data_IF_914958389880
#
_entry.id   IF_914958389880
#
_cell.length_a   1.000
_cell.length_b   1.000
_cell.length_c   1.000
_cell.angle_alpha   90.00
_cell.angle_beta   90.00
_cell.angle_gamma   90.00
#
_symmetry.space_group_name_H-M   'P 1'
#
loop_
_entity.id
_entity.type
_entity.pdbx_description
1 polymer ?
#
# COMPACT_ATOMS: atom_id res chain seq x y z
N UNK A 1 11.72 -36.89 21.46
CA UNK A 1 11.86 -35.74 21.67
C UNK A 1 11.40 -34.79 20.11
N UNK A 2 9.76 -33.90 20.70
CA UNK A 2 8.97 -33.77 19.89
C UNK A 2 9.67 -32.33 18.99
N UNK A 3 9.45 -32.57 17.84
CA UNK A 3 9.50 -31.99 16.59
C UNK A 3 8.54 -30.22 16.92
N UNK A 4 9.11 -28.86 16.88
CA UNK A 4 8.62 -28.04 16.77
C UNK A 4 6.93 -28.04 15.86
N UNK A 5 5.88 -27.91 16.50
CA UNK A 5 4.62 -27.60 15.62
C UNK A 5 4.50 -26.57 14.54
N UNK A 6 4.83 -26.52 13.42
CA UNK A 6 4.71 -25.19 12.22
C UNK A 6 3.44 -24.66 12.48
N UNK A 7 2.45 -25.18 13.29
CA UNK A 7 0.66 -24.80 12.97
C UNK A 7 0.47 -23.54 14.01
N UNK A 8 1.60 -22.86 13.88
CA UNK A 8 1.92 -21.21 14.52
C UNK A 8 0.96 -19.92 13.61
N UNK A 9 -0.39 -20.23 14.07
CA UNK A 9 -1.21 -18.80 13.61
C UNK A 9 -0.88 -17.84 12.91
N UNK A 10 -0.49 -18.87 11.52
CA UNK A 10 0.19 -17.54 10.29
C UNK A 10 -1.07 -17.17 9.53
N UNK A 11 -1.90 -15.93 9.55
CA UNK A 11 -2.85 -15.73 8.90
C UNK A 11 -3.36 -16.51 7.35
N UNK A 12 -4.46 -16.81 7.04
CA UNK A 12 -4.40 -17.71 5.73
C UNK A 12 -3.85 -17.15 4.82
N UNK A 13 -3.52 -17.22 3.26
CA UNK A 13 -2.70 -16.38 2.62
C UNK A 13 -3.61 -15.93 1.88
N UNK A 14 -4.48 -16.76 1.47
CA UNK A 14 -5.88 -15.94 0.81
C UNK A 14 -6.65 -14.46 1.23
N UNK A 15 -6.39 -14.06 2.93
CA UNK A 15 -6.84 -13.29 3.55
C UNK A 15 -6.14 -11.91 3.16
N UNK A 16 -4.06 -12.22 3.73
CA UNK A 16 -3.60 -11.75 2.41
C UNK A 16 -3.88 -10.84 1.73
N UNK A 17 -3.45 -12.15 0.38
CA UNK A 17 -4.06 -11.52 -0.92
C UNK A 17 -5.13 -10.79 -0.99
N UNK A 18 -6.06 -11.04 -0.41
CA UNK A 18 -7.57 -10.45 -0.79
C UNK A 18 -7.12 -8.57 0.08
N UNK A 19 -6.67 -8.63 1.02
CA UNK A 19 -6.47 -7.21 1.83
C UNK A 19 -5.34 -6.30 0.82
N UNK A 20 -4.25 -7.09 0.54
CA UNK A 20 -3.32 -6.40 -0.68
C UNK A 20 -4.31 -6.52 -1.66
N UNK A 21 -4.88 -7.13 -2.65
CA UNK A 21 -5.64 -6.97 -3.41
C UNK A 21 -6.65 -5.65 -3.89
N UNK A 22 -7.26 -5.82 -2.54
CA UNK A 22 -8.26 -4.37 -2.52
C UNK A 22 -7.90 -3.19 -2.09
N UNK A 23 -6.43 -3.27 -1.40
CA UNK A 23 -5.65 -2.03 -1.07
C UNK A 23 -5.33 -1.74 -2.36
N UNK A 24 -4.23 -2.75 -3.48
CA UNK A 24 -4.01 -2.08 -4.64
C UNK A 24 -5.06 -1.42 -5.79
N UNK A 25 -6.19 -2.50 -5.62
CA UNK A 25 -7.54 -1.91 -6.16
C UNK A 25 -7.78 -0.45 -5.87
N UNK A 26 -7.94 -0.21 -4.80
CA UNK A 26 -8.19 1.31 -4.45
C UNK A 26 -7.06 1.95 -4.64
N UNK A 27 -5.49 1.91 -4.85
CA UNK A 27 -5.07 2.65 -4.99
C UNK A 27 -4.19 3.02 -6.65
N UNK A 28 -4.95 1.86 -7.23
CA UNK A 28 -4.75 2.06 -8.72
C UNK A 28 -6.25 2.95 -9.15
N UNK A 29 -7.68 2.88 -8.41
CA UNK A 29 -8.48 3.87 -9.06
C UNK A 29 -8.12 4.94 -8.61
N UNK A 30 -7.60 5.21 -7.55
CA UNK A 30 -7.13 6.79 -6.66
C UNK A 30 -6.22 7.41 -7.67
N UNK A 31 -4.93 6.10 -8.21
CA UNK A 31 -4.23 6.99 -9.27
C UNK A 31 -4.77 7.17 -10.48
N UNK A 32 -5.59 6.49 -11.21
CA UNK A 32 -6.30 6.81 -12.39
C UNK A 32 -7.18 7.82 -12.55
N UNK A 33 -8.17 8.44 -11.21
CA UNK A 33 -8.48 9.63 -11.09
C UNK A 33 -7.52 10.58 -10.95
N UNK A 34 -6.63 10.62 -10.33
CA UNK A 34 -5.70 12.31 -10.29
C UNK A 34 -4.92 12.01 -11.26
N UNK A 35 -4.51 11.21 -12.37
CA UNK A 35 -4.38 11.16 -13.89
C UNK A 35 -5.61 12.10 -14.94
N UNK A 36 -6.54 11.32 -14.41
CA UNK A 36 -7.64 12.00 -15.50
C UNK A 36 -7.88 13.36 -14.70
N UNK A 37 -7.66 14.14 -13.95
CA UNK A 37 -8.06 15.59 -13.39
C UNK A 37 -6.61 16.25 -13.84
N UNK A 38 -5.63 15.60 -14.19
CA UNK A 38 -4.47 16.51 -14.35
C UNK A 38 -3.89 16.15 -15.68
N UNK A 39 -3.67 16.98 -16.96
CA UNK A 39 -3.87 16.04 -17.97
C UNK A 39 -2.48 16.49 -18.42
N UNK A 40 -1.52 15.63 -18.53
CA UNK A 40 -0.37 15.46 -18.81
C UNK A 40 0.26 15.97 -20.44
N UNK A 41 0.71 17.44 -20.03
CA UNK A 41 1.75 17.51 -21.05
C UNK A 41 3.13 17.46 -21.07
N UNK A 42 3.56 16.96 -22.32
CA UNK A 42 4.81 16.50 -22.69
C UNK A 42 6.14 17.30 -22.47
N UNK A 43 5.25 18.75 -22.18
CA UNK A 43 6.10 20.17 -22.11
C UNK A 43 6.08 20.70 -20.43
N UNK A 44 5.38 19.94 -19.59
CA UNK A 44 5.10 20.01 -18.06
C UNK A 44 5.43 19.53 -17.22
N UNK A 45 5.73 19.82 -16.12
CA UNK A 45 6.29 18.49 -14.94
C UNK A 45 4.96 17.34 -14.71
N UNK A 46 5.35 16.45 -14.88
CA UNK A 46 4.56 15.44 -14.41
C UNK A 46 3.47 15.44 -12.81
N UNK A 47 3.36 16.23 -12.80
CA UNK A 47 2.29 16.78 -11.54
C UNK A 47 1.78 15.03 -11.05
N UNK A 48 0.88 14.50 -11.67
CA UNK A 48 -0.02 13.35 -11.57
C UNK A 48 0.66 12.33 -10.66
N UNK A 49 1.90 11.62 -11.42
CA UNK A 49 2.75 11.14 -11.14
C UNK A 49 3.16 11.36 -9.75
N UNK A 50 4.09 12.51 -9.75
CA UNK A 50 4.61 13.16 -8.21
C UNK A 50 4.25 13.46 -7.23
N UNK A 51 2.96 13.67 -7.39
CA UNK A 51 2.13 13.80 -6.08
C UNK A 51 1.71 12.59 -6.27
N UNK A 52 1.31 11.27 -6.61
CA UNK A 52 0.77 10.27 -6.15
C UNK A 52 1.85 9.19 -5.21
N UNK A 53 3.24 9.93 -5.31
CA UNK A 53 4.50 8.75 -5.53
C UNK A 53 4.67 9.45 -3.72
N UNK A 54 4.25 10.96 -3.52
CA UNK A 54 4.69 11.93 -2.64
C UNK A 54 4.04 11.70 -1.71
N UNK A 55 2.43 11.61 -1.89
CA UNK A 55 1.62 11.17 -0.85
C UNK A 55 1.92 9.68 -0.37
N UNK A 56 1.88 8.40 -1.43
CA UNK A 56 1.85 6.91 -1.01
C UNK A 56 3.25 6.82 -0.23
N UNK A 57 3.96 7.72 -0.93
CA UNK A 57 5.43 6.94 0.58
C UNK A 57 5.58 8.07 1.90
N UNK A 58 4.85 9.14 2.05
CA UNK A 58 3.97 9.57 3.33
C UNK A 58 3.46 8.43 4.05
N UNK A 59 2.36 8.11 2.95
CA UNK A 59 1.13 6.93 4.24
C UNK A 59 2.32 5.98 4.15
N UNK A 60 2.72 5.58 3.79
CA UNK A 60 3.66 4.37 3.82
C UNK A 60 4.71 4.31 4.96
N UNK A 61 5.01 5.80 5.25
CA UNK A 61 6.38 5.88 6.26
C UNK A 61 5.19 6.28 7.68
N UNK A 62 3.73 6.62 7.72
CA UNK A 62 3.18 6.94 8.47
C UNK A 62 2.62 5.64 9.14
N UNK A 63 2.83 4.31 8.08
CA UNK A 63 2.01 3.32 9.01
C UNK A 63 2.38 2.64 10.21
N UNK A 64 3.77 2.86 10.63
CA UNK A 64 4.41 2.43 11.94
C UNK A 64 4.14 3.53 12.99
N UNK A 65 3.57 4.89 12.87
CA UNK A 65 3.15 5.69 13.73
C UNK A 65 1.73 5.24 14.51
N UNK A 66 1.20 3.94 13.79
CA UNK A 66 -0.48 3.25 14.32
C UNK A 66 0.18 2.19 15.26
N UNK A 67 -0.03 1.86 16.18
CA UNK A 67 -0.01 0.92 17.25
C UNK A 67 -0.54 -0.61 16.46
N UNK A 68 -1.46 -0.80 15.61
CA UNK A 68 -1.83 -1.66 14.37
C UNK A 68 -0.24 -2.23 14.24
N UNK A 69 0.25 -1.42 13.59
CA UNK A 69 1.53 -1.48 12.52
C UNK A 69 2.63 -1.82 13.14
N UNK A 70 2.54 -1.06 14.59
CA UNK A 70 4.32 -1.01 15.25
C UNK A 70 4.53 -2.24 15.60
N UNK A 71 5.36 -2.72 15.24
CA UNK A 71 6.27 -4.13 15.86
C UNK A 71 7.02 -3.25 16.60
N UNK A 72 7.05 -3.76 18.13
CA UNK A 72 7.94 -3.10 19.46
C UNK A 72 8.91 -2.99 19.01
N UNK A 73 9.39 -2.08 19.38
CA UNK A 73 11.17 -1.81 19.34
C UNK A 73 12.02 -3.46 19.66
#
# INVERSE_FOLDING_TARGET
MTRPDLSSGSPPLLAVLTVVAVGGAVGACLREVVTLSVPASSSQFPWSTYSVNVVGSFLLALLPAFEVVRRRP
#
